data_IF_765154942688
#
_entry.id   IF_765154942688
#
_cell.length_a   1.000
_cell.length_b   1.000
_cell.length_c   1.000
_cell.angle_alpha   90.00
_cell.angle_beta   90.00
_cell.angle_gamma   90.00
#
_symmetry.space_group_name_H-M   'P 1'
#
loop_
_entity.id
_entity.type
_entity.pdbx_description
1 polymer ?
2 non-polymer ?
3 water ?
#
# COMPACT_ATOMS: atom_id res chain seq x y z
N UNK A 6 0.14 -8.22 -12.13
CA UNK A 6 -0.25 -8.31 -10.70
C UNK A 6 0.75 -7.56 -9.83
N UNK A 7 0.23 -6.72 -8.94
CA UNK A 7 1.05 -5.99 -7.97
C UNK A 7 0.97 -6.70 -6.62
N UNK A 8 2.06 -7.36 -6.23
CA UNK A 8 2.12 -8.14 -4.99
C UNK A 8 2.85 -7.39 -3.87
N UNK A 9 2.33 -7.48 -2.65
CA UNK A 9 2.84 -6.71 -1.51
C UNK A 9 4.24 -7.13 -1.01
N UNK A 10 4.53 -8.43 -1.07
CA UNK A 10 5.85 -8.97 -0.69
C UNK A 10 6.73 -9.10 -1.93
N UNK A 11 7.84 -8.35 -2.00
CA UNK A 11 8.70 -8.35 -3.19
C UNK A 11 9.52 -9.63 -3.35
N UNK A 12 9.89 -9.97 -4.61
CA UNK A 12 10.71 -11.14 -4.92
C UNK A 12 11.99 -11.29 -4.08
N UNK A 13 12.71 -10.18 -3.81
CA UNK A 13 13.94 -10.30 -3.02
C UNK A 13 13.70 -10.75 -1.57
N UNK A 14 12.52 -10.45 -1.03
CA UNK A 14 12.18 -10.88 0.33
C UNK A 14 11.89 -12.39 0.37
N UNK A 15 11.15 -12.88 -0.63
CA UNK A 15 10.87 -14.30 -0.77
C UNK A 15 12.16 -15.10 -1.06
N UNK A 16 13.04 -14.56 -1.90
CA UNK A 16 14.33 -15.22 -2.19
C UNK A 16 15.16 -15.37 -0.92
N UNK A 17 15.12 -14.34 -0.08
CA UNK A 17 15.78 -14.37 1.22
C UNK A 17 15.25 -15.54 2.07
N UNK A 18 13.94 -15.74 2.10
CA UNK A 18 13.33 -16.86 2.81
C UNK A 18 13.74 -18.21 2.21
N UNK A 19 13.80 -18.26 0.89
CA UNK A 19 14.16 -19.49 0.17
C UNK A 19 15.58 -19.96 0.54
N UNK A 20 16.49 -19.02 0.77
CA UNK A 20 17.88 -19.36 1.12
C UNK A 20 18.16 -19.60 2.60
N UNK A 21 17.44 -18.92 3.49
CA UNK A 21 17.75 -18.95 4.93
C UNK A 21 16.74 -19.70 5.81
N UNK A 22 15.58 -20.06 5.25
CA UNK A 22 14.51 -20.68 6.01
C UNK A 22 14.66 -22.18 6.18
N UNK A 23 13.79 -22.76 7.00
CA UNK A 23 13.70 -24.21 7.15
C UNK A 23 13.10 -24.83 5.89
N UNK A 24 13.05 -26.16 5.84
CA UNK A 24 12.50 -26.86 4.68
C UNK A 24 11.06 -26.41 4.34
N UNK A 25 10.13 -26.48 5.32
CA UNK A 25 8.76 -26.03 5.01
C UNK A 25 8.67 -24.53 4.69
N UNK A 26 9.51 -23.72 5.33
CA UNK A 26 9.52 -22.27 5.07
C UNK A 26 9.99 -21.98 3.64
N UNK A 27 11.08 -22.63 3.23
CA UNK A 27 11.56 -22.52 1.86
C UNK A 27 10.49 -22.95 0.86
N UNK A 28 9.78 -24.03 1.17
CA UNK A 28 8.83 -24.63 0.24
C UNK A 28 7.61 -23.75 -0.03
N UNK A 29 7.04 -23.12 1.00
CA UNK A 29 5.87 -22.23 0.78
C UNK A 29 6.29 -20.94 0.05
N UNK A 30 7.48 -20.42 0.35
CA UNK A 30 8.00 -19.22 -0.32
C UNK A 30 8.31 -19.49 -1.79
N UNK A 31 8.83 -20.68 -2.07
CA UNK A 31 9.16 -21.08 -3.43
C UNK A 31 7.90 -21.18 -4.30
N UNK A 32 6.85 -21.77 -3.73
CA UNK A 32 5.57 -21.89 -4.44
C UNK A 32 4.90 -20.53 -4.63
N UNK A 33 5.09 -19.64 -3.66
CA UNK A 33 4.59 -18.26 -3.76
C UNK A 33 5.33 -17.49 -4.86
N UNK A 34 6.65 -17.59 -4.87
CA UNK A 34 7.48 -16.84 -5.82
C UNK A 34 7.27 -17.33 -7.26
N UNK A 35 7.24 -18.64 -7.44
CA UNK A 35 7.15 -19.24 -8.78
C UNK A 35 5.74 -19.24 -9.37
N UNK A 36 4.73 -18.92 -8.55
CA UNK A 36 3.34 -18.98 -8.99
C UNK A 36 3.06 -18.12 -10.24
N UNK A 37 2.40 -18.73 -11.22
CA UNK A 37 1.95 -18.03 -12.42
C UNK A 37 0.48 -18.35 -12.71
N UNK A 52 -23.58 -4.03 -12.40
CA UNK A 52 -24.03 -2.88 -11.61
C UNK A 52 -22.86 -2.21 -10.88
N UNK A 53 -22.83 -0.88 -10.94
CA UNK A 53 -21.78 -0.09 -10.27
C UNK A 53 -22.40 0.73 -9.14
N UNK A 54 -21.56 1.16 -8.20
CA UNK A 54 -22.03 1.94 -7.07
C UNK A 54 -22.32 3.39 -7.48
N UNK A 55 -23.33 3.97 -6.83
CA UNK A 55 -23.54 5.40 -6.89
C UNK A 55 -22.68 5.99 -5.77
N UNK A 56 -22.21 7.23 -5.93
CA UNK A 56 -21.30 7.83 -4.96
C UNK A 56 -21.82 7.76 -3.52
N UNK A 57 -21.00 7.23 -2.62
CA UNK A 57 -21.34 7.15 -1.19
C UNK A 57 -21.76 5.80 -0.65
N UNK A 58 -22.00 4.82 -1.53
CA UNK A 58 -22.44 3.49 -1.10
C UNK A 58 -21.68 2.37 -1.82
N UNK A 59 -20.75 1.74 -1.11
CA UNK A 59 -19.92 0.65 -1.66
C UNK A 59 -20.74 -0.57 -2.12
N UNK A 60 -20.23 -1.27 -3.12
CA UNK A 60 -20.70 -2.62 -3.45
C UNK A 60 -19.51 -3.60 -3.30
N UNK A 61 -19.62 -4.52 -2.33
CA UNK A 61 -18.60 -5.55 -2.11
C UNK A 61 -19.08 -6.94 -2.51
N UNK A 62 -18.14 -7.78 -2.93
CA UNK A 62 -18.41 -9.20 -3.11
C UNK A 62 -17.18 -10.03 -2.78
N UNK A 63 -17.30 -10.84 -1.73
CA UNK A 63 -16.19 -11.63 -1.22
C UNK A 63 -16.39 -13.11 -1.59
N UNK A 64 -15.32 -13.71 -2.12
CA UNK A 64 -15.29 -15.10 -2.54
C UNK A 64 -14.26 -15.92 -1.73
N UNK A 65 -14.45 -17.25 -1.71
CA UNK A 65 -13.56 -18.19 -1.02
C UNK A 65 -12.95 -19.12 -2.07
N UNK A 66 -11.64 -19.01 -2.28
CA UNK A 66 -10.92 -19.85 -3.26
C UNK A 66 -10.65 -21.28 -2.77
N UNK A 67 -10.95 -21.53 -1.50
CA UNK A 67 -10.91 -22.87 -0.89
C UNK A 67 -9.55 -23.57 -1.07
N UNK A 68 -8.48 -22.77 -0.97
CA UNK A 68 -7.10 -23.26 -1.09
C UNK A 68 -6.69 -23.82 -2.47
N UNK A 69 -7.48 -23.49 -3.49
CA UNK A 69 -7.13 -23.69 -4.89
C UNK A 69 -6.67 -22.33 -5.42
N UNK A 70 -6.22 -22.30 -6.67
CA UNK A 70 -5.78 -21.04 -7.30
C UNK A 70 -6.68 -20.60 -8.46
N UNK A 71 -7.92 -21.09 -8.49
CA UNK A 71 -8.90 -20.63 -9.47
C UNK A 71 -9.69 -19.44 -8.93
N UNK A 72 -9.76 -18.37 -9.72
CA UNK A 72 -10.46 -17.15 -9.32
C UNK A 72 -11.80 -17.03 -10.06
N UNK A 73 -12.80 -16.37 -9.44
CA UNK A 73 -12.76 -15.80 -8.09
C UNK A 73 -12.97 -16.82 -6.96
N UNK A 74 -13.52 -17.99 -7.29
CA UNK A 74 -13.88 -19.00 -6.28
C UNK A 74 -15.37 -19.06 -6.01
N UNK A 75 -15.73 -19.54 -4.82
CA UNK A 75 -17.12 -19.67 -4.38
C UNK A 75 -17.59 -18.38 -3.68
N UNK A 76 -18.71 -17.82 -4.15
CA UNK A 76 -19.27 -16.60 -3.51
C UNK A 76 -19.73 -16.92 -2.09
N UNK A 77 -19.26 -16.13 -1.12
CA UNK A 77 -19.59 -16.35 0.28
C UNK A 77 -20.22 -15.15 0.99
N UNK A 78 -19.94 -13.93 0.53
CA UNK A 78 -20.53 -12.74 1.16
C UNK A 78 -20.60 -11.56 0.19
N UNK A 79 -21.78 -11.34 -0.40
CA UNK A 79 -22.03 -10.17 -1.24
C UNK A 79 -22.53 -9.00 -0.40
N UNK A 80 -22.80 -7.86 -1.04
CA UNK A 80 -23.09 -6.63 -0.30
C UNK A 80 -24.34 -6.78 0.56
N UNK A 81 -24.18 -6.53 1.86
CA UNK A 81 -25.30 -6.61 2.81
C UNK A 81 -25.50 -7.99 3.42
N UNK A 82 -24.86 -9.01 2.87
CA UNK A 82 -25.00 -10.39 3.36
C UNK A 82 -24.36 -10.53 4.74
N UNK A 83 -24.99 -11.32 5.60
CA UNK A 83 -24.49 -11.53 6.97
C UNK A 83 -23.13 -12.25 6.99
N UNK A 84 -22.45 -12.15 8.13
CA UNK A 84 -21.15 -12.78 8.33
C UNK A 84 -21.26 -14.31 8.35
N UNK A 85 -20.31 -14.97 7.70
CA UNK A 85 -20.21 -16.44 7.73
C UNK A 85 -19.24 -16.92 8.84
N UNK A 86 -18.76 -15.98 9.65
CA UNK A 86 -17.92 -16.25 10.82
C UNK A 86 -16.53 -16.82 10.50
N UNK A 87 -16.08 -16.62 9.26
CA UNK A 87 -14.70 -16.86 8.85
C UNK A 87 -13.96 -15.53 9.01
N UNK A 88 -12.92 -15.51 9.84
CA UNK A 88 -12.20 -14.26 10.16
C UNK A 88 -11.62 -13.56 8.91
N UNK A 89 -11.09 -14.37 7.98
CA UNK A 89 -10.54 -13.85 6.73
C UNK A 89 -11.60 -13.17 5.87
N UNK A 90 -12.79 -13.75 5.79
CA UNK A 90 -13.90 -13.16 5.01
C UNK A 90 -14.40 -11.89 5.70
N UNK A 91 -14.50 -11.95 7.04
CA UNK A 91 -14.89 -10.78 7.84
C UNK A 91 -13.93 -9.60 7.59
N UNK A 92 -12.63 -9.87 7.62
CA UNK A 92 -11.60 -8.84 7.44
C UNK A 92 -11.58 -8.27 6.01
N UNK A 93 -11.67 -9.13 5.01
CA UNK A 93 -11.78 -8.69 3.62
C UNK A 93 -12.99 -7.80 3.41
N UNK A 94 -14.15 -8.26 3.91
CA UNK A 94 -15.40 -7.51 3.79
C UNK A 94 -15.31 -6.15 4.48
N UNK A 95 -14.84 -6.14 5.72
CA UNK A 95 -14.75 -4.92 6.52
C UNK A 95 -13.72 -3.91 5.96
N UNK A 96 -12.54 -4.41 5.58
CA UNK A 96 -11.44 -3.52 5.18
C UNK A 96 -11.59 -2.97 3.74
N UNK A 97 -12.22 -3.74 2.87
CA UNK A 97 -12.66 -3.20 1.56
C UNK A 97 -13.70 -2.06 1.77
N UNK A 98 -14.62 -2.26 2.70
CA UNK A 98 -15.60 -1.23 3.08
C UNK A 98 -14.97 0.05 3.61
N UNK A 99 -14.03 -0.09 4.55
CA UNK A 99 -13.35 1.08 5.12
C UNK A 99 -12.55 1.84 4.05
N UNK A 100 -11.95 1.11 3.11
CA UNK A 100 -11.18 1.74 2.04
C UNK A 100 -12.10 2.60 1.15
N UNK A 101 -13.27 2.07 0.77
CA UNK A 101 -14.27 2.84 0.02
C UNK A 101 -14.68 4.10 0.78
N UNK A 102 -15.04 3.92 2.05
CA UNK A 102 -15.49 5.00 2.92
C UNK A 102 -14.44 6.11 3.04
N UNK A 103 -13.18 5.73 3.21
CA UNK A 103 -12.09 6.71 3.24
C UNK A 103 -12.07 7.58 1.98
N UNK A 104 -12.01 6.94 0.80
CA UNK A 104 -11.93 7.72 -0.45
C UNK A 104 -13.16 8.60 -0.68
N UNK A 105 -14.33 8.16 -0.23
CA UNK A 105 -15.56 8.97 -0.36
C UNK A 105 -15.58 10.15 0.61
N UNK A 106 -15.31 9.87 1.90
CA UNK A 106 -15.34 10.91 2.93
C UNK A 106 -14.23 11.94 2.76
N UNK A 107 -13.02 11.47 2.45
CA UNK A 107 -11.86 12.35 2.34
C UNK A 107 -11.84 13.16 1.05
N UNK A 108 -12.13 12.51 -0.07
CA UNK A 108 -11.89 13.11 -1.40
C UNK A 108 -13.11 13.12 -2.33
N UNK A 109 -14.27 12.67 -1.84
CA UNK A 109 -15.49 12.57 -2.66
C UNK A 109 -15.30 11.71 -3.94
N UNK A 110 -14.49 10.66 -3.82
CA UNK A 110 -14.22 9.73 -4.93
C UNK A 110 -15.15 8.51 -4.78
N UNK A 111 -15.71 8.07 -5.90
CA UNK A 111 -16.60 6.91 -5.96
C UNK A 111 -15.87 5.63 -6.41
N UNK A 112 -15.32 4.90 -5.43
CA UNK A 112 -14.53 3.69 -5.63
C UNK A 112 -13.17 3.96 -6.32
N UNK A 113 -12.46 2.89 -6.64
CA UNK A 113 -11.06 2.98 -7.09
C UNK A 113 -10.90 3.78 -8.38
N UNK A 114 -11.86 3.63 -9.31
CA UNK A 114 -11.78 4.28 -10.63
C UNK A 114 -12.63 5.55 -10.80
N UNK A 115 -13.25 6.01 -9.72
CA UNK A 115 -14.24 7.10 -9.74
C UNK A 115 -15.42 6.79 -10.71
N UNK A 116 -15.68 5.50 -10.94
CA UNK A 116 -16.80 5.03 -11.77
C UNK A 116 -17.66 3.98 -11.03
N UNK A 117 -17.49 3.90 -9.71
CA UNK A 117 -18.25 2.98 -8.88
C UNK A 117 -17.94 1.51 -9.01
N UNK A 118 -16.70 1.17 -9.37
CA UNK A 118 -16.23 -0.23 -9.46
C UNK A 118 -16.62 -1.04 -8.21
N UNK A 119 -17.34 -2.17 -8.37
CA UNK A 119 -17.55 -3.03 -7.20
C UNK A 119 -16.22 -3.57 -6.69
N UNK A 120 -16.08 -3.69 -5.38
CA UNK A 120 -14.84 -4.18 -4.77
C UNK A 120 -14.94 -5.68 -4.51
N UNK A 121 -14.18 -6.45 -5.29
CA UNK A 121 -14.19 -7.91 -5.25
C UNK A 121 -12.91 -8.43 -4.60
N UNK A 122 -13.06 -9.42 -3.72
CA UNK A 122 -11.91 -10.05 -3.05
C UNK A 122 -12.07 -11.55 -2.90
N UNK A 123 -10.98 -12.29 -3.10
CA UNK A 123 -10.95 -13.74 -2.88
C UNK A 123 -9.95 -14.11 -1.77
N UNK A 124 -10.42 -14.86 -0.78
CA UNK A 124 -9.59 -15.29 0.35
C UNK A 124 -9.24 -16.78 0.23
N UNK A 125 -8.31 -17.24 1.07
CA UNK A 125 -7.81 -18.62 1.02
C UNK A 125 -7.32 -19.03 -0.38
N UNK A 126 -6.55 -18.15 -1.01
CA UNK A 126 -5.90 -18.42 -2.29
C UNK A 126 -4.64 -19.27 -2.08
N UNK A 127 -4.59 -20.43 -2.72
CA UNK A 127 -3.43 -21.32 -2.61
C UNK A 127 -3.26 -22.00 -1.27
N UNK A 128 -2.12 -22.66 -1.09
CA UNK A 128 -1.77 -23.31 0.16
C UNK A 128 -0.57 -22.61 0.82
N UNK A 129 -0.81 -22.04 2.00
CA UNK A 129 0.20 -21.24 2.71
C UNK A 129 0.85 -20.21 1.77
N UNK A 130 0.01 -19.49 1.03
CA UNK A 130 0.47 -18.52 0.04
C UNK A 130 0.95 -17.25 0.74
N UNK A 131 2.22 -16.90 0.53
CA UNK A 131 2.90 -15.84 1.26
C UNK A 131 2.79 -14.48 0.55
N UNK A 132 1.58 -14.11 0.15
CA UNK A 132 1.38 -12.83 -0.53
C UNK A 132 -0.08 -12.42 -0.63
N UNK A 133 -0.28 -11.18 -1.06
CA UNK A 133 -1.58 -10.67 -1.48
C UNK A 133 -1.32 -9.75 -2.69
N UNK A 134 -2.31 -9.63 -3.57
CA UNK A 134 -2.14 -8.80 -4.77
C UNK A 134 -3.45 -8.27 -5.37
N UNK A 135 -3.31 -7.12 -6.05
CA UNK A 135 -4.36 -6.56 -6.88
C UNK A 135 -4.02 -6.94 -8.32
N UNK A 136 -4.97 -7.54 -9.05
CA UNK A 136 -4.67 -8.06 -10.39
C UNK A 136 -5.22 -7.22 -11.54
N UNK A 137 -5.67 -6.00 -11.22
CA UNK A 137 -6.30 -5.12 -12.20
C UNK A 137 -7.81 -5.08 -12.09
N UNK A 138 -8.42 -6.16 -11.57
CA UNK A 138 -9.87 -6.21 -11.39
C UNK A 138 -10.34 -6.64 -9.99
N UNK A 139 -9.50 -7.34 -9.22
CA UNK A 139 -9.86 -7.76 -7.85
C UNK A 139 -8.67 -7.92 -6.92
N UNK A 140 -8.96 -8.04 -5.62
CA UNK A 140 -8.00 -8.41 -4.59
C UNK A 140 -7.93 -9.92 -4.42
N UNK A 141 -6.72 -10.43 -4.20
CA UNK A 141 -6.48 -11.85 -3.90
C UNK A 141 -5.57 -11.95 -2.66
N UNK A 142 -6.00 -12.75 -1.67
CA UNK A 142 -5.32 -12.85 -0.37
C UNK A 142 -4.87 -14.28 -0.05
N UNK A 143 -3.59 -14.43 0.27
CA UNK A 143 -3.07 -15.68 0.83
C UNK A 143 -3.28 -15.80 2.33
N UNK A 144 -3.13 -17.04 2.83
CA UNK A 144 -3.28 -17.36 4.25
C UNK A 144 -1.98 -17.15 5.05
N UNK A 145 -0.85 -17.00 4.36
CA UNK A 145 0.46 -17.00 5.01
C UNK A 145 0.82 -18.38 5.55
N UNK A 146 1.98 -18.48 6.21
CA UNK A 146 2.46 -19.77 6.75
C UNK A 146 2.41 -19.87 8.28
N UNK A 147 2.15 -18.74 8.96
CA UNK A 147 2.08 -18.71 10.41
C UNK A 147 3.40 -18.62 11.16
N UNK A 148 4.50 -18.78 10.42
CA UNK A 148 5.85 -18.78 11.01
C UNK A 148 6.64 -17.55 10.64
N UNK A 149 6.44 -17.04 9.42
CA UNK A 149 7.05 -15.78 8.99
C UNK A 149 5.98 -14.70 8.82
N UNK A 150 4.91 -15.03 8.10
CA UNK A 150 3.80 -14.10 7.85
C UNK A 150 2.47 -14.62 8.39
N UNK A 151 1.65 -13.73 8.94
CA UNK A 151 0.26 -14.05 9.28
C UNK A 151 -0.65 -13.93 8.05
N UNK A 152 -1.94 -14.20 8.22
CA UNK A 152 -2.91 -14.10 7.12
C UNK A 152 -2.91 -12.70 6.49
N UNK A 153 -3.06 -12.63 5.18
CA UNK A 153 -2.84 -11.37 4.47
C UNK A 153 -4.04 -10.41 4.42
N UNK A 154 -5.11 -10.75 5.14
CA UNK A 154 -6.22 -9.83 5.41
C UNK A 154 -6.06 -9.08 6.74
N UNK A 155 -5.04 -9.43 7.53
CA UNK A 155 -4.96 -9.00 8.92
C UNK A 155 -4.65 -7.51 9.15
N UNK A 156 -3.93 -6.89 8.21
CA UNK A 156 -3.50 -5.49 8.35
C UNK A 156 -4.23 -4.56 7.37
N UNK A 157 -5.03 -3.65 7.91
CA UNK A 157 -5.90 -2.77 7.09
C UNK A 157 -5.13 -1.90 6.09
N UNK A 158 -3.97 -1.40 6.51
CA UNK A 158 -3.11 -0.57 5.63
C UNK A 158 -2.56 -1.33 4.43
N UNK A 159 -2.29 -2.63 4.59
CA UNK A 159 -1.83 -3.47 3.49
C UNK A 159 -2.97 -3.75 2.49
N UNK A 160 -4.18 -3.96 3.00
CA UNK A 160 -5.38 -4.04 2.16
C UNK A 160 -5.57 -2.73 1.36
N UNK A 161 -5.50 -1.59 2.04
CA UNK A 161 -5.58 -0.28 1.38
C UNK A 161 -4.49 -0.01 0.37
N UNK A 162 -3.25 -0.38 0.72
CA UNK A 162 -2.09 -0.29 -0.19
C UNK A 162 -2.37 -0.97 -1.54
N UNK A 163 -2.80 -2.24 -1.49
CA UNK A 163 -3.03 -3.00 -2.69
C UNK A 163 -4.20 -2.43 -3.52
N UNK A 164 -5.32 -2.13 -2.85
CA UNK A 164 -6.46 -1.50 -3.52
C UNK A 164 -6.06 -0.17 -4.20
N UNK A 165 -5.18 0.59 -3.55
CA UNK A 165 -4.74 1.89 -4.05
C UNK A 165 -4.01 1.83 -5.39
N UNK A 166 -3.47 0.67 -5.76
CA UNK A 166 -2.88 0.50 -7.09
C UNK A 166 -3.96 0.69 -8.18
N UNK A 167 -5.20 0.29 -7.90
CA UNK A 167 -6.32 0.58 -8.80
C UNK A 167 -6.65 2.06 -8.99
N UNK A 168 -6.43 2.86 -7.95
CA UNK A 168 -6.61 4.31 -8.02
C UNK A 168 -5.56 4.93 -8.93
N UNK A 169 -4.30 4.58 -8.68
CA UNK A 169 -3.17 5.07 -9.47
C UNK A 169 -3.31 4.70 -10.96
N UNK A 170 -3.71 3.45 -11.23
CA UNK A 170 -3.89 2.98 -12.61
C UNK A 170 -4.94 3.79 -13.38
N UNK A 171 -6.01 4.17 -12.68
CA UNK A 171 -7.13 4.93 -13.28
C UNK A 171 -6.86 6.43 -13.42
N UNK A 172 -5.77 6.92 -12.83
CA UNK A 172 -5.41 8.33 -12.91
C UNK A 172 -4.10 8.54 -13.71
N UNK A 173 -3.00 8.95 -13.07
CA UNK A 173 -1.74 9.21 -13.80
C UNK A 173 -1.14 7.97 -14.48
N UNK A 174 -1.40 6.79 -13.92
CA UNK A 174 -0.93 5.54 -14.52
C UNK A 174 0.59 5.39 -14.53
N UNK A 175 1.21 5.78 -13.41
CA UNK A 175 2.67 5.73 -13.26
C UNK A 175 3.22 4.33 -13.57
N UNK A 176 4.24 4.26 -14.41
CA UNK A 176 4.83 2.97 -14.81
C UNK A 176 5.65 2.36 -13.67
N UNK A 177 5.78 1.04 -13.69
CA UNK A 177 6.45 0.31 -12.60
C UNK A 177 7.93 0.18 -12.95
N UNK A 178 8.62 1.32 -12.90
CA UNK A 178 10.01 1.43 -13.34
C UNK A 178 10.73 2.62 -12.70
N UNK A 179 11.85 2.33 -12.02
CA UNK A 179 12.69 3.36 -11.40
C UNK A 179 11.85 4.34 -10.55
N UNK A 180 12.08 5.65 -10.69
CA UNK A 180 11.44 6.63 -9.79
C UNK A 180 9.91 6.70 -9.94
N UNK A 181 9.40 6.57 -11.17
CA UNK A 181 7.96 6.47 -11.39
C UNK A 181 7.36 5.28 -10.64
N UNK A 182 8.08 4.15 -10.65
CA UNK A 182 7.64 2.95 -9.93
C UNK A 182 7.75 3.08 -8.42
N UNK A 183 8.82 3.70 -7.95
CA UNK A 183 8.97 4.04 -6.52
C UNK A 183 7.84 4.99 -6.03
N UNK A 184 7.45 5.94 -6.88
CA UNK A 184 6.30 6.83 -6.61
C UNK A 184 4.96 6.08 -6.60
N UNK A 185 4.79 5.13 -7.51
CA UNK A 185 3.62 4.22 -7.55
C UNK A 185 3.49 3.44 -6.24
N UNK A 186 4.58 2.80 -5.82
CA UNK A 186 4.64 2.17 -4.50
C UNK A 186 4.35 3.13 -3.34
N UNK A 187 4.93 4.32 -3.38
CA UNK A 187 4.77 5.31 -2.31
C UNK A 187 3.31 5.80 -2.18
N UNK A 188 2.65 6.03 -3.31
CA UNK A 188 1.24 6.41 -3.28
C UNK A 188 0.38 5.34 -2.59
N UNK A 189 0.69 4.07 -2.83
CA UNK A 189 -0.04 2.98 -2.18
C UNK A 189 0.21 2.97 -0.66
N UNK A 190 1.46 3.24 -0.25
CA UNK A 190 1.82 3.34 1.17
C UNK A 190 1.13 4.56 1.83
N UNK A 191 1.09 5.68 1.11
CA UNK A 191 0.44 6.90 1.59
C UNK A 191 -1.06 6.66 1.83
N UNK A 192 -1.76 6.15 0.81
CA UNK A 192 -3.21 5.94 0.91
C UNK A 192 -3.54 4.80 1.89
N UNK A 193 -2.74 3.73 1.92
CA UNK A 193 -2.93 2.65 2.89
C UNK A 193 -2.78 3.15 4.32
N UNK A 194 -1.80 4.01 4.55
CA UNK A 194 -1.61 4.63 5.87
C UNK A 194 -2.79 5.52 6.26
N UNK A 195 -3.27 6.33 5.30
CA UNK A 195 -4.39 7.24 5.56
C UNK A 195 -5.69 6.49 5.89
N UNK A 196 -5.91 5.35 5.23
CA UNK A 196 -7.06 4.49 5.52
C UNK A 196 -7.04 4.03 6.99
N UNK A 197 -5.88 3.52 7.42
CA UNK A 197 -5.68 3.11 8.82
C UNK A 197 -5.92 4.25 9.81
N UNK A 198 -5.30 5.40 9.54
CA UNK A 198 -5.42 6.58 10.43
C UNK A 198 -6.87 7.11 10.52
N UNK A 199 -7.56 7.11 9.38
CA UNK A 199 -8.99 7.45 9.30
C UNK A 199 -9.85 6.50 10.14
N UNK A 200 -9.58 5.20 10.01
CA UNK A 200 -10.27 4.15 10.76
C UNK A 200 -10.10 4.30 12.28
N UNK A 201 -8.90 4.72 12.70
CA UNK A 201 -8.55 4.84 14.12
C UNK A 201 -8.68 6.27 14.69
N UNK A 202 -9.10 7.22 13.85
CA UNK A 202 -9.33 8.62 14.24
C UNK A 202 -8.07 9.28 14.83
N UNK A 203 -6.94 9.03 14.14
CA UNK A 203 -5.63 9.47 14.58
C UNK A 203 -5.15 10.71 13.82
N UNK A 204 -4.60 11.69 14.55
CA UNK A 204 -3.89 12.81 13.92
C UNK A 204 -2.45 12.37 13.60
N UNK A 205 -1.71 13.18 12.84
CA UNK A 205 -0.36 12.82 12.37
C UNK A 205 0.61 12.49 13.52
N UNK A 206 0.48 13.22 14.62
CA UNK A 206 1.38 13.06 15.78
C UNK A 206 1.15 11.78 16.61
N UNK A 207 0.06 11.07 16.33
CA UNK A 207 -0.29 9.83 17.04
C UNK A 207 -0.17 8.56 16.18
N UNK A 208 -0.22 8.72 14.86
CA UNK A 208 -0.15 7.58 13.92
C UNK A 208 1.18 6.81 14.05
N UNK A 209 1.14 5.50 13.81
CA UNK A 209 2.35 4.66 13.90
C UNK A 209 3.28 4.78 12.68
N UNK A 210 2.71 5.12 11.53
CA UNK A 210 3.44 5.29 10.26
C UNK A 210 4.20 4.02 9.78
N UNK A 211 3.73 2.85 10.21
CA UNK A 211 4.25 1.56 9.77
C UNK A 211 3.40 0.94 8.65
N UNK A 212 4.05 0.23 7.73
CA UNK A 212 3.35 -0.58 6.76
C UNK A 212 3.42 -2.05 7.20
N UNK A 213 2.26 -2.67 7.40
CA UNK A 213 2.19 -4.07 7.80
C UNK A 213 2.35 -4.37 9.30
N UNK A 214 1.94 -3.46 10.18
CA UNK A 214 1.90 -3.80 11.62
C UNK A 214 0.93 -4.98 11.80
N UNK A 215 1.39 -6.03 12.48
CA UNK A 215 0.59 -7.25 12.69
C UNK A 215 0.74 -8.36 11.66
N UNK A 216 1.38 -8.07 10.54
CA UNK A 216 1.55 -9.03 9.46
C UNK A 216 2.71 -10.00 9.72
N UNK A 217 3.75 -9.53 10.41
CA UNK A 217 4.87 -10.39 10.76
C UNK A 217 4.49 -11.32 11.91
N UNK A 218 4.81 -12.60 11.75
CA UNK A 218 4.51 -13.62 12.76
C UNK A 218 5.31 -13.39 14.03
N UNK A 219 4.78 -13.89 15.15
CA UNK A 219 5.48 -13.84 16.43
C UNK A 219 6.85 -14.50 16.28
N UNK A 220 7.87 -13.88 16.84
CA UNK A 220 9.23 -14.42 16.74
C UNK A 220 10.11 -13.65 15.77
N UNK A 221 9.51 -13.12 14.70
CA UNK A 221 10.25 -12.35 13.70
C UNK A 221 10.62 -10.99 14.30
N UNK A 222 11.90 -10.61 14.17
CA UNK A 222 12.39 -9.33 14.70
C UNK A 222 12.14 -8.17 13.73
N UNK A 223 10.93 -7.62 13.79
CA UNK A 223 10.58 -6.44 13.00
C UNK A 223 9.27 -5.84 13.47
N UNK A 224 9.01 -4.61 13.05
CA UNK A 224 7.76 -3.90 13.35
C UNK A 224 6.75 -4.10 12.21
N UNK A 225 7.27 -4.27 11.00
CA UNK A 225 6.45 -4.34 9.79
C UNK A 225 7.33 -4.47 8.56
N UNK A 226 6.71 -4.33 7.38
CA UNK A 226 7.43 -4.35 6.08
C UNK A 226 8.28 -3.09 5.86
N UNK A 227 7.71 -1.93 6.20
CA UNK A 227 8.36 -0.63 6.02
C UNK A 227 7.97 0.35 7.13
N UNK A 228 8.81 1.36 7.32
CA UNK A 228 8.50 2.54 8.12
C UNK A 228 8.49 3.78 7.23
N UNK A 229 7.40 4.53 7.26
CA UNK A 229 7.29 5.77 6.48
C UNK A 229 8.12 6.91 7.11
N UNK A 230 8.25 6.89 8.44
CA UNK A 230 8.97 7.95 9.17
C UNK A 230 10.49 7.74 9.17
N UNK A 231 10.90 6.49 9.31
CA UNK A 231 12.33 6.13 9.42
C UNK A 231 12.69 4.94 8.51
N UNK A 232 12.74 5.16 7.18
CA UNK A 232 13.03 4.04 6.27
C UNK A 232 14.35 3.34 6.60
N UNK A 233 14.35 2.02 6.48
CA UNK A 233 15.50 1.18 6.82
C UNK A 233 15.50 0.61 8.24
N UNK A 234 14.50 0.97 9.05
CA UNK A 234 14.45 0.56 10.47
C UNK A 234 13.35 -0.47 10.80
N UNK A 235 12.59 -0.91 9.80
CA UNK A 235 11.37 -1.69 10.02
C UNK A 235 11.59 -3.15 10.43
N UNK A 236 12.69 -3.77 9.98
CA UNK A 236 13.01 -5.15 10.39
C UNK A 236 14.52 -5.45 10.33
N UNK A 237 14.92 -6.46 11.11
CA UNK A 237 16.33 -6.88 11.21
C UNK A 237 16.34 -8.29 11.83
N UNK A 238 16.19 -9.30 10.97
CA UNK A 238 15.90 -10.68 11.38
C UNK A 238 16.81 -11.65 10.60
N UNK A 239 17.30 -12.72 11.26
CA UNK A 239 18.17 -13.72 10.59
C UNK A 239 17.55 -14.33 9.34
N UNK A 240 16.24 -14.53 9.35
CA UNK A 240 15.52 -15.06 8.19
C UNK A 240 15.31 -13.97 7.14
N UNK A 241 14.50 -12.96 7.48
CA UNK A 241 14.08 -11.92 6.52
C UNK A 241 15.19 -10.97 6.04
N UNK A 242 16.31 -10.93 6.75
CA UNK A 242 17.37 -9.97 6.45
C UNK A 242 17.15 -8.62 7.12
N UNK A 243 17.80 -7.59 6.59
CA UNK A 243 17.73 -6.25 7.14
C UNK A 243 17.04 -5.32 6.14
N UNK A 244 16.09 -4.52 6.64
CA UNK A 244 15.35 -3.53 5.84
C UNK A 244 16.33 -2.66 5.03
N UNK A 245 16.33 -2.81 3.68
CA UNK A 245 17.32 -2.14 2.83
C UNK A 245 17.06 -0.68 2.44
N UNK A 246 15.91 -0.11 2.82
CA UNK A 246 15.51 1.21 2.29
C UNK A 246 16.39 2.37 2.75
N UNK A 247 16.91 3.19 1.81
CA UNK A 247 17.52 4.46 2.20
C UNK A 247 16.50 5.52 2.65
N UNK A 248 16.95 6.47 3.47
CA UNK A 248 16.10 7.54 3.99
C UNK A 248 16.27 8.87 3.25
N UNK A 249 17.28 8.99 2.38
CA UNK A 249 17.46 10.20 1.57
C UNK A 249 18.10 9.93 0.21
N UNK A 250 17.97 10.91 -0.69
CA UNK A 250 18.51 10.83 -2.04
C UNK A 250 20.02 10.59 -2.08
N UNK A 251 20.75 11.12 -1.10
CA UNK A 251 22.19 10.84 -0.99
C UNK A 251 22.48 9.33 -1.07
N UNK A 252 21.59 8.52 -0.52
CA UNK A 252 21.78 7.07 -0.47
C UNK A 252 20.89 6.27 -1.44
N UNK A 253 20.28 6.96 -2.40
CA UNK A 253 19.43 6.32 -3.43
C UNK A 253 20.20 5.21 -4.14
N UNK A 254 19.58 4.02 -4.22
CA UNK A 254 20.24 2.84 -4.79
C UNK A 254 20.07 2.76 -6.32
N UNK A 255 21.21 2.72 -7.02
CA UNK A 255 21.22 2.67 -8.49
C UNK A 255 21.36 1.20 -8.92
N UNK A 256 20.26 0.60 -9.35
CA UNK A 256 20.21 -0.82 -9.67
C UNK A 256 19.16 -1.11 -10.78
N UNK A 257 19.38 -2.15 -11.58
CA UNK A 257 18.36 -2.65 -12.51
C UNK A 257 17.48 -3.71 -11.86
N UNK A 258 17.90 -4.21 -10.70
CA UNK A 258 17.11 -5.20 -9.96
C UNK A 258 15.82 -4.55 -9.44
N UNK A 259 14.81 -5.35 -9.08
CA UNK A 259 13.56 -4.86 -8.45
C UNK A 259 12.88 -3.79 -9.32
N UNK A 260 12.82 -4.05 -10.63
CA UNK A 260 12.29 -3.11 -11.61
C UNK A 260 12.94 -1.71 -11.51
N UNK A 261 14.24 -1.69 -11.21
CA UNK A 261 14.99 -0.44 -11.05
C UNK A 261 14.86 0.15 -9.64
N UNK A 262 14.51 -0.69 -8.67
CA UNK A 262 14.45 -0.33 -7.25
C UNK A 262 13.14 0.25 -6.74
N UNK A 263 12.01 -0.23 -7.26
CA UNK A 263 10.69 0.32 -6.87
C UNK A 263 10.36 0.11 -5.38
N UNK A 264 10.73 -1.04 -4.82
CA UNK A 264 10.56 -1.32 -3.38
C UNK A 264 11.71 -0.80 -2.53
N UNK A 265 12.90 -0.66 -3.12
CA UNK A 265 14.07 -0.18 -2.39
C UNK A 265 14.01 1.33 -2.12
N UNK A 266 13.61 2.11 -3.11
CA UNK A 266 13.72 3.59 -3.04
C UNK A 266 12.41 4.34 -2.75
N UNK A 267 11.32 3.61 -2.48
CA UNK A 267 10.02 4.22 -2.11
C UNK A 267 10.01 4.91 -0.72
N UNK A 268 10.97 4.56 0.14
CA UNK A 268 11.10 5.20 1.45
C UNK A 268 11.43 6.69 1.38
N UNK A 269 12.12 7.11 0.32
CA UNK A 269 12.45 8.53 0.14
C UNK A 269 11.17 9.40 -0.02
N UNK A 270 10.32 9.14 -1.05
CA UNK A 270 9.03 9.87 -1.09
C UNK A 270 8.06 9.58 0.09
N UNK A 271 8.10 8.37 0.65
CA UNK A 271 7.31 8.05 1.86
C UNK A 271 7.65 9.00 3.02
N UNK A 272 8.96 9.20 3.23
CA UNK A 272 9.45 10.07 4.31
C UNK A 272 9.08 11.53 4.05
N UNK A 273 9.09 11.95 2.77
CA UNK A 273 8.64 13.30 2.43
C UNK A 273 7.19 13.50 2.85
N UNK A 274 6.32 12.50 2.62
CA UNK A 274 4.91 12.61 3.02
C UNK A 274 4.79 12.67 4.55
N UNK A 275 5.48 11.78 5.25
CA UNK A 275 5.51 11.80 6.73
C UNK A 275 5.89 13.17 7.26
N UNK A 276 6.99 13.72 6.75
CA UNK A 276 7.49 15.02 7.23
C UNK A 276 6.49 16.16 6.96
N UNK A 277 5.92 16.18 5.76
CA UNK A 277 4.89 17.17 5.38
C UNK A 277 3.67 17.09 6.30
N UNK A 278 3.15 15.88 6.51
CA UNK A 278 1.98 15.66 7.37
C UNK A 278 2.27 16.08 8.82
N UNK A 279 3.47 15.74 9.30
CA UNK A 279 3.90 16.12 10.66
C UNK A 279 3.92 17.64 10.84
N UNK A 280 4.50 18.34 9.87
CA UNK A 280 4.59 19.81 9.89
C UNK A 280 3.22 20.50 9.84
N UNK A 281 2.27 19.90 9.13
CA UNK A 281 0.94 20.47 8.97
C UNK A 281 -0.02 20.18 10.14
N UNK A 282 0.18 19.06 10.83
CA UNK A 282 -0.65 18.70 11.99
C UNK A 282 -2.07 18.29 11.64
N UNK A 283 -2.87 17.99 12.66
CA UNK A 283 -4.23 17.49 12.48
C UNK A 283 -4.29 16.15 11.76
N UNK A 284 -5.43 15.88 11.12
CA UNK A 284 -5.64 14.65 10.38
C UNK A 284 -4.86 14.72 9.06
N UNK A 285 -4.03 13.70 8.81
CA UNK A 285 -3.08 13.74 7.68
C UNK A 285 -3.75 13.76 6.31
N UNK A 286 -4.97 13.24 6.22
CA UNK A 286 -5.68 13.20 4.91
C UNK A 286 -6.25 14.55 4.49
N UNK A 287 -6.44 15.45 5.44
CA UNK A 287 -7.20 16.68 5.19
C UNK A 287 -6.39 17.73 4.41
N UNK A 288 -5.07 17.78 4.61
CA UNK A 288 -4.21 18.70 3.85
C UNK A 288 -3.15 17.96 3.04
N UNK A 289 -2.18 17.31 3.70
CA UNK A 289 -1.14 16.57 2.98
C UNK A 289 -1.74 15.52 2.03
N UNK A 290 -2.71 14.74 2.53
CA UNK A 290 -3.39 13.74 1.69
C UNK A 290 -4.07 14.31 0.45
N UNK A 291 -4.80 15.42 0.62
CA UNK A 291 -5.50 16.07 -0.49
C UNK A 291 -4.50 16.61 -1.52
N UNK A 292 -3.37 17.12 -1.06
CA UNK A 292 -2.29 17.60 -1.94
C UNK A 292 -1.71 16.46 -2.82
N UNK A 293 -1.44 15.30 -2.22
CA UNK A 293 -0.96 14.13 -2.98
C UNK A 293 -2.05 13.62 -3.93
N UNK A 294 -3.32 13.64 -3.49
CA UNK A 294 -4.46 13.24 -4.32
C UNK A 294 -4.62 14.14 -5.56
N UNK A 295 -4.59 15.45 -5.33
CA UNK A 295 -4.65 16.42 -6.44
C UNK A 295 -3.51 16.17 -7.45
N UNK A 296 -2.33 15.82 -6.93
CA UNK A 296 -1.14 15.61 -7.75
C UNK A 296 -1.33 14.37 -8.64
N UNK A 297 -1.79 13.26 -8.04
CA UNK A 297 -2.08 12.03 -8.79
C UNK A 297 -3.13 12.24 -9.89
N UNK A 298 -4.12 13.09 -9.62
CA UNK A 298 -5.21 13.39 -10.57
C UNK A 298 -4.88 14.49 -11.60
N UNK A 299 -3.70 15.10 -11.49
CA UNK A 299 -3.28 16.20 -12.37
C UNK A 299 -2.96 15.64 -13.78
N UNK A 300 -3.70 16.10 -14.79
CA UNK A 300 -3.53 15.62 -16.17
C UNK A 300 -2.16 15.94 -16.81
N UNK A 301 -1.41 16.87 -16.20
CA UNK A 301 -0.07 17.21 -16.67
C UNK A 301 1.04 16.28 -16.11
N UNK A 302 0.73 15.48 -15.09
CA UNK A 302 1.73 14.56 -14.50
C UNK A 302 2.00 13.37 -15.44
N UNK A 303 3.24 13.25 -15.97
CA UNK A 303 3.60 12.17 -16.91
C UNK A 303 3.59 10.77 -16.29
N UNK A 304 3.30 9.77 -17.11
CA UNK A 304 3.33 8.38 -16.66
C UNK A 304 4.74 7.93 -16.20
N UNK A 305 5.79 8.59 -16.71
CA UNK A 305 7.17 8.28 -16.32
C UNK A 305 7.78 9.41 -15.46
N UNK A 306 6.95 10.05 -14.63
CA UNK A 306 7.41 11.16 -13.77
C UNK A 306 8.51 10.72 -12.81
N UNK A 307 9.51 11.57 -12.59
CA UNK A 307 10.54 11.32 -11.57
C UNK A 307 10.23 12.05 -10.24
N UNK A 308 11.07 11.83 -9.22
CA UNK A 308 10.83 12.43 -7.89
C UNK A 308 10.74 13.98 -7.96
N UNK A 309 11.65 14.61 -8.70
CA UNK A 309 11.70 16.08 -8.78
C UNK A 309 10.42 16.67 -9.41
N UNK A 310 9.93 16.04 -10.47
CA UNK A 310 8.69 16.45 -11.14
C UNK A 310 7.45 16.25 -10.23
N UNK A 311 7.36 15.09 -9.59
CA UNK A 311 6.27 14.82 -8.64
C UNK A 311 6.28 15.86 -7.50
N UNK A 312 7.45 16.12 -6.92
CA UNK A 312 7.60 17.06 -5.79
C UNK A 312 7.16 18.48 -6.16
N UNK A 313 7.62 18.96 -7.31
CA UNK A 313 7.22 20.28 -7.81
C UNK A 313 5.70 20.37 -7.99
N UNK A 314 5.08 19.28 -8.46
CA UNK A 314 3.63 19.24 -8.65
C UNK A 314 2.88 19.32 -7.31
N UNK A 315 3.37 18.61 -6.28
CA UNK A 315 2.75 18.73 -4.94
C UNK A 315 2.82 20.17 -4.39
N UNK A 316 3.92 20.88 -4.65
CA UNK A 316 4.07 22.25 -4.16
C UNK A 316 3.04 23.18 -4.85
N UNK A 317 2.86 23.02 -6.15
CA UNK A 317 1.82 23.76 -6.90
C UNK A 317 0.43 23.58 -6.30
N UNK A 318 0.05 22.34 -6.05
CA UNK A 318 -1.29 22.04 -5.50
C UNK A 318 -1.44 22.49 -4.06
N UNK A 319 -0.35 22.51 -3.30
CA UNK A 319 -0.37 23.09 -1.95
C UNK A 319 -0.74 24.58 -1.99
N UNK A 320 -0.11 25.32 -2.91
CA UNK A 320 -0.42 26.75 -3.16
C UNK A 320 -1.87 26.97 -3.59
N UNK A 321 -2.30 26.09 -4.48
CA UNK A 321 -3.59 26.19 -5.14
C UNK A 321 -4.76 25.95 -4.19
N UNK A 322 -4.72 24.84 -3.47
CA UNK A 322 -5.80 24.46 -2.55
C UNK A 322 -5.75 25.21 -1.22
N UNK A 323 -4.53 25.54 -0.77
CA UNK A 323 -4.35 26.14 0.55
C UNK A 323 -3.68 27.53 0.44
N UNK A 324 -2.39 27.62 0.75
CA UNK A 324 -1.67 28.89 0.73
C UNK A 324 -0.15 28.71 0.70
N UNK A 325 0.56 29.84 0.70
CA UNK A 325 2.02 29.90 0.62
C UNK A 325 2.71 29.22 1.83
N UNK A 326 2.12 29.36 3.01
CA UNK A 326 2.68 28.75 4.22
C UNK A 326 2.66 27.21 4.15
N UNK A 327 1.54 26.65 3.71
CA UNK A 327 1.41 25.20 3.50
C UNK A 327 2.38 24.71 2.41
N UNK A 328 2.47 25.46 1.31
CA UNK A 328 3.40 25.16 0.21
C UNK A 328 4.86 25.13 0.66
N UNK A 329 5.25 26.11 1.49
CA UNK A 329 6.59 26.14 2.12
C UNK A 329 6.90 24.85 2.87
N UNK A 330 5.94 24.38 3.67
CA UNK A 330 6.14 23.21 4.51
C UNK A 330 6.30 21.94 3.65
N UNK A 331 5.49 21.81 2.60
CA UNK A 331 5.63 20.72 1.63
C UNK A 331 7.00 20.77 0.90
N UNK A 332 7.41 21.96 0.47
CA UNK A 332 8.70 22.11 -0.23
C UNK A 332 9.86 21.74 0.69
N UNK A 333 9.77 22.11 1.95
CA UNK A 333 10.83 21.81 2.92
C UNK A 333 10.94 20.31 3.23
N UNK A 334 9.79 19.63 3.24
CA UNK A 334 9.78 18.17 3.43
C UNK A 334 10.58 17.46 2.32
N UNK A 335 10.31 17.82 1.07
CA UNK A 335 11.06 17.24 -0.06
C UNK A 335 12.55 17.59 0.00
N UNK A 336 12.84 18.83 0.39
CA UNK A 336 14.24 19.28 0.52
C UNK A 336 14.99 18.47 1.58
N UNK A 337 14.31 18.18 2.69
CA UNK A 337 14.90 17.41 3.80
C UNK A 337 15.32 16.00 3.39
N UNK A 338 14.57 15.36 2.48
CA UNK A 338 14.92 14.03 1.99
C UNK A 338 15.82 14.06 0.72
N UNK A 339 16.24 15.25 0.30
CA UNK A 339 17.26 15.38 -0.76
C UNK A 339 16.75 15.51 -2.18
N UNK A 340 15.45 15.73 -2.33
CA UNK A 340 14.83 15.99 -3.64
C UNK A 340 14.78 17.52 -3.83
N UNK A 341 15.69 18.04 -4.65
CA UNK A 341 15.88 19.49 -4.79
C UNK A 341 14.75 20.14 -5.59
X LIG B 1 2.42 -2.05 -4.04
#
# INVERSE_FOLDING_TARGET
>A
MPTLTARSVIPPYMLRRIIEHGSLPQRDCALHTLNHVQSLLGNKPLRAPGAKTSTGGEVIRDIYDAENSTQLPGKQVRNEGQASNHDVAVDEAYDYLGVTYDFFWQAFKRNSLDNQGLPLTGSVHYGKEYQNAFWNGQQMVFGDGDGEIFNRFTIAIDVVGHALAHGVTESEAGLIYFQQAGALNESLSDVFGSLVKQFHLKQTADKADWLIGEGLLAKGINGKGLRSMSAPGTAYDDPLLGKDPQPASMKDYIQTKEDNGGVHLNSGIPNRAFYLAATALGGYAWEKAGYIWYDTLCDKALPQDADFATFARTTVKHAEQRFDSKVAQKVQQAWHQVGVA
>B hetero
1 ZN ZN
#
